data_IF_545642139814
#
_entry.id   IF_545642139814
#
_cell.length_a   1.000
_cell.length_b   1.000
_cell.length_c   1.000
_cell.angle_alpha   90.00
_cell.angle_beta   90.00
_cell.angle_gamma   90.00
#
_symmetry.space_group_name_H-M   'P 1'
#
loop_
_entity.id
_entity.type
_entity.pdbx_description
1 polymer ?
#
# COMPACT_ATOMS: atom_id res chain seq x y z
N UNK A 1 -9.08 20.79 6.25
CA UNK A 1 -10.03 20.05 5.40
C UNK A 1 -9.41 18.88 4.43
N UNK A 2 -10.24 17.75 4.99
CA UNK A 2 -9.62 16.50 4.22
C UNK A 2 -10.47 16.33 2.66
N UNK A 3 -9.77 16.66 1.58
CA UNK A 3 -10.53 16.77 0.62
C UNK A 3 -11.11 14.98 0.42
N UNK A 4 -12.23 15.25 -0.28
CA UNK A 4 -12.78 14.01 -0.74
C UNK A 4 -11.81 13.43 -1.19
N UNK A 5 -11.46 12.34 -0.20
CA UNK A 5 -9.98 11.94 -0.91
C UNK A 5 -10.46 10.35 -1.94
N UNK A 6 -9.92 10.62 -3.50
CA UNK A 6 -9.90 9.81 -4.19
C UNK A 6 -9.48 8.55 -3.87
N UNK A 7 -9.38 7.78 -3.42
CA UNK A 7 -8.38 6.08 -2.76
C UNK A 7 -8.46 5.45 -4.33
N UNK A 8 -6.88 6.00 -4.73
CA UNK A 8 -6.83 5.62 -6.39
C UNK A 8 -6.41 4.60 -5.97
N UNK A 9 -5.53 4.00 -4.88
CA UNK A 9 -5.24 2.29 -4.96
C UNK A 9 -6.48 1.49 -4.75
N UNK A 10 -7.27 1.86 -3.84
CA UNK A 10 -9.00 1.14 -4.19
C UNK A 10 -9.70 1.07 -5.54
N UNK A 11 -9.55 2.15 -6.18
CA UNK A 11 -9.91 2.20 -7.66
C UNK A 11 -8.94 1.09 -8.32
N UNK A 12 -7.65 1.26 -8.31
CA UNK A 12 -6.79 0.19 -9.22
C UNK A 12 -6.93 -1.08 -8.81
N UNK A 13 -7.22 -1.42 -7.44
CA UNK A 13 -7.54 -3.01 -6.93
C UNK A 13 -8.93 -3.30 -7.66
N UNK A 14 -9.83 -2.31 -7.80
CA UNK A 14 -11.61 -3.04 -8.16
C UNK A 14 -10.85 -2.72 -10.77
N UNK A 15 -10.93 -1.31 -10.84
CA UNK A 15 -10.14 -1.91 -12.23
C UNK A 15 -8.72 -1.90 -12.18
N UNK A 16 -8.34 -2.72 -12.94
CA UNK A 16 -6.78 -2.84 -12.79
C UNK A 16 -6.12 -1.15 -14.09
N UNK A 17 -4.66 -0.91 -13.78
CA UNK A 17 -4.17 0.25 -14.76
C UNK A 17 -4.66 0.32 -15.61
N UNK A 18 -4.38 -0.81 -16.18
CA UNK A 18 -3.97 -1.13 -17.92
C UNK A 18 -5.34 -1.16 -18.75
N UNK A 19 -6.75 -1.28 -17.61
CA UNK A 19 -7.71 -1.27 -18.47
C UNK A 19 -8.41 0.39 -18.56
N UNK A 20 -7.74 1.44 -17.98
CA UNK A 20 -8.04 2.76 -18.20
C UNK A 20 -7.84 3.10 -19.36
N UNK A 21 -8.60 4.23 -19.27
CA UNK A 21 -8.12 5.05 -20.82
C UNK A 21 -6.84 6.17 -20.11
N UNK A 22 -6.25 6.75 -21.58
CA UNK A 22 -5.12 7.01 -21.39
C UNK A 22 -5.11 8.23 -20.75
N UNK A 23 -6.20 9.22 -21.10
CA UNK A 23 -6.13 10.63 -20.04
C UNK A 23 -6.12 10.09 -18.23
N UNK A 24 -6.78 9.19 -17.71
CA UNK A 24 -7.07 8.89 -16.67
C UNK A 24 -5.79 7.90 -15.96
N UNK A 25 -5.10 7.60 -17.39
CA UNK A 25 -3.81 6.86 -16.88
C UNK A 25 -2.54 8.02 -16.26
N UNK A 26 -2.80 9.03 -17.40
CA UNK A 26 -2.07 10.37 -16.91
C UNK A 26 -2.20 10.87 -16.25
N UNK A 27 -3.46 11.15 -15.90
CA UNK A 27 -3.17 11.85 -14.17
C UNK A 27 -3.16 11.16 -12.86
N UNK A 28 -3.32 10.04 -13.03
CA UNK A 28 -3.14 8.66 -11.91
C UNK A 28 -1.09 8.97 -11.72
N UNK A 29 -0.08 8.91 -13.11
CA UNK A 29 0.89 8.74 -13.20
C UNK A 29 1.54 10.17 -12.61
N UNK A 30 0.57 11.27 -12.67
CA UNK A 30 1.00 12.98 -12.37
C UNK A 30 0.79 13.13 -10.84
N UNK A 31 -0.35 12.68 -10.62
CA UNK A 31 -0.51 12.72 -8.70
C UNK A 31 0.56 12.07 -8.13
N UNK A 32 0.96 10.61 -8.85
CA UNK A 32 2.00 9.91 -8.14
C UNK A 32 1.40 8.73 -7.65
N UNK A 33 2.21 8.57 -6.23
CA UNK A 33 2.16 7.70 -5.56
C UNK A 33 1.16 8.00 -4.10
N UNK A 34 0.34 6.99 -3.14
CA UNK A 34 -0.25 7.80 -2.64
C UNK A 34 0.40 7.41 -1.35
N UNK A 35 0.50 8.39 -0.08
CA UNK A 35 1.37 7.84 0.87
C UNK A 35 0.52 8.76 1.94
N UNK A 36 -0.86 8.46 2.20
CA UNK A 36 -1.97 8.71 3.01
C UNK A 36 -1.54 8.41 4.80
N UNK A 37 -1.87 8.83 5.71
CA UNK A 37 -1.74 8.52 7.01
C UNK A 37 -2.32 7.38 7.33
N UNK A 38 -2.27 5.90 7.69
CA UNK A 38 -3.20 5.31 8.16
C UNK A 38 -3.34 5.05 9.73
N UNK A 39 -4.76 4.92 9.68
CA UNK A 39 -4.87 4.51 11.14
C UNK A 39 -4.97 2.68 11.68
N UNK A 40 -3.90 2.42 11.35
CA UNK A 40 -3.50 0.77 11.21
C UNK A 40 -3.02 0.51 12.70
N UNK A 41 -3.48 0.50 14.01
CA UNK A 41 -2.77 -0.02 15.02
C UNK A 41 -3.10 -1.69 15.62
N UNK A 42 -1.82 -2.07 15.95
CA UNK A 42 -2.55 -3.77 16.44
C UNK A 42 -1.44 -3.83 17.64
N UNK A 43 -2.12 -4.86 18.63
CA UNK A 43 -1.52 -5.09 19.76
C UNK A 43 -0.83 -6.11 19.56
N UNK A 44 0.44 -6.16 20.49
CA UNK A 44 0.92 -7.32 20.34
C UNK A 44 1.81 -7.90 21.73
N UNK A 45 1.83 -8.43 22.24
CA UNK A 45 2.67 -9.28 22.96
C UNK A 45 4.13 -10.06 22.96
N UNK A 46 4.73 -9.98 23.80
CA UNK A 46 6.25 -10.00 23.49
C UNK A 46 6.74 -10.06 25.13
N UNK A 47 7.52 -11.51 25.69
CA UNK A 47 7.58 -11.58 27.10
C UNK A 47 7.15 -11.14 28.13
N UNK A 48 5.54 -11.37 28.41
CA UNK A 48 4.39 -10.95 28.91
C UNK A 48 4.05 -9.50 29.13
N UNK A 49 4.39 -8.71 28.30
CA UNK A 49 4.48 -7.14 28.32
C UNK A 49 3.03 -6.90 26.64
N UNK A 50 2.38 -6.15 26.89
CA UNK A 50 1.29 -5.99 26.28
C UNK A 50 2.16 -4.87 25.41
N UNK A 51 2.20 -4.67 24.00
CA UNK A 51 2.28 -3.00 23.44
C UNK A 51 1.51 -3.33 22.28
N UNK A 52 1.40 -1.57 21.60
CA UNK A 52 0.97 -0.96 20.59
C UNK A 52 2.24 -1.01 19.39
N UNK A 53 1.82 -1.25 18.07
CA UNK A 53 2.59 -1.34 16.96
C UNK A 53 1.74 -0.61 16.38
N UNK A 54 1.90 0.63 16.08
CA UNK A 54 1.30 1.84 15.26
C UNK A 54 1.60 1.85 13.95
N UNK A 55 0.95 2.33 12.57
CA UNK A 55 1.55 2.41 11.44
C UNK A 55 2.25 3.74 11.45
N UNK A 56 3.54 3.79 10.80
CA UNK A 56 4.55 5.08 10.46
C UNK A 56 4.52 5.80 9.19
N UNK A 57 4.04 6.97 8.84
CA UNK A 57 4.41 7.95 7.93
C UNK A 57 5.66 7.34 6.98
N UNK A 58 6.91 7.76 8.26
CA UNK A 58 8.37 7.58 7.66
C UNK A 58 8.63 6.46 6.81
N UNK A 59 7.91 5.45 7.18
CA UNK A 59 7.73 4.28 6.27
C UNK A 59 8.20 5.00 4.77
N UNK A 60 6.84 5.28 4.02
CA UNK A 60 7.11 5.72 3.11
C UNK A 60 8.38 6.20 2.32
N UNK A 61 8.96 6.49 3.05
CA UNK A 61 10.54 7.22 2.52
C UNK A 61 11.19 6.58 2.69
N UNK A 62 11.25 5.23 3.22
CA UNK A 62 12.36 4.34 4.07
C UNK A 62 12.32 3.29 2.90
N UNK A 63 10.73 3.53 1.32
CA UNK A 63 10.51 1.74 0.81
C UNK A 63 9.90 3.32 -0.19
N UNK A 64 10.07 3.73 -1.11
CA UNK A 64 9.81 4.64 -2.35
C UNK A 64 9.27 3.93 -3.46
N UNK A 65 8.50 2.57 -3.35
CA UNK A 65 7.81 2.14 -3.61
C UNK A 65 6.26 1.42 -2.83
N UNK A 66 6.33 1.72 -1.92
CA UNK A 66 5.28 1.29 -0.83
C UNK A 66 4.24 2.26 -0.68
N UNK A 67 2.74 2.08 -0.87
CA UNK A 67 1.71 3.22 -1.26
C UNK A 67 0.78 2.80 0.07
N UNK A 68 -0.02 3.67 0.52
CA UNK A 68 -1.36 2.93 1.10
C UNK A 68 -2.50 3.76 0.08
N UNK A 69 -3.60 2.76 0.98
CA UNK A 69 -5.25 2.82 0.86
C UNK A 69 -5.43 3.62 2.45
N UNK A 70 -6.39 4.35 2.30
CA UNK A 70 -6.94 5.43 3.73
C UNK A 70 -8.53 4.60 3.28
N UNK A 71 -9.06 3.86 2.42
CA UNK A 71 -10.23 3.59 2.55
C UNK A 71 -9.74 1.64 3.14
N UNK A 72 -9.02 1.06 2.30
CA UNK A 72 -8.69 -0.37 2.80
C UNK A 72 -7.97 -0.04 4.25
N UNK A 73 -7.50 0.29 4.57
CA UNK A 73 -6.69 1.15 5.73
C UNK A 73 -5.30 -0.17 5.58
N UNK A 74 -4.88 -0.15 4.28
CA UNK A 74 -3.79 -1.18 4.23
C UNK A 74 -2.27 -0.62 3.52
N UNK A 75 -1.68 -1.03 3.13
CA UNK A 75 0.08 -0.81 2.28
C UNK A 75 0.01 -1.59 1.44
N UNK A 76 0.08 -1.32 0.17
CA UNK A 76 0.30 -1.84 -1.04
C UNK A 76 1.81 -1.32 -1.68
N UNK A 77 2.31 -2.10 -2.82
CA UNK A 77 3.23 -1.62 -4.24
C UNK A 77 2.85 -0.74 -5.41
N UNK A 78 2.91 0.44 -5.26
CA UNK A 78 2.70 1.12 -6.18
C UNK A 78 3.01 1.07 -7.45
N UNK A 79 4.61 0.29 -7.67
CA UNK A 79 4.38 0.33 -9.79
C UNK A 79 4.26 -1.18 -9.32
N UNK A 80 3.93 -2.03 -8.75
CA UNK A 80 3.08 -3.51 -9.23
C UNK A 80 1.63 -3.35 -9.05
N UNK A 81 0.98 -2.17 -9.28
CA UNK A 81 -0.61 -1.70 -9.46
C UNK A 81 -0.61 -1.18 -10.59
N UNK A 82 0.57 -0.66 -10.85
CA UNK A 82 0.62 0.21 -12.23
C UNK A 82 0.77 -0.90 -13.29
N UNK A 83 1.85 -2.25 -12.75
CA UNK A 83 2.51 -2.87 -14.52
C UNK A 83 2.11 -4.06 -14.32
N UNK A 84 1.66 -4.80 -13.11
CA UNK A 84 0.66 -6.36 -12.76
C UNK A 84 -0.54 -6.21 -13.60
N UNK A 85 -0.20 -7.37 -14.65
CA UNK A 85 -1.55 -7.78 -15.21
C UNK A 85 -2.98 -9.00 -14.16
N UNK A 86 -1.55 -9.26 -13.19
CA UNK A 86 -1.88 -10.61 -12.21
C UNK A 86 -1.97 -10.07 -10.95
N UNK A 87 -3.07 -10.01 -10.17
CA UNK A 87 -3.85 -9.48 -9.10
C UNK A 87 -3.62 -10.50 -7.72
N UNK A 88 -2.36 -11.74 -8.02
CA UNK A 88 -2.17 -12.68 -7.37
C UNK A 88 -1.18 -12.79 -6.27
N UNK A 89 -0.68 -11.60 -6.02
CA UNK A 89 0.54 -10.86 -4.97
C UNK A 89 -0.15 -10.58 -4.15
N UNK A 90 0.08 -10.30 -2.75
CA UNK A 90 -0.25 -9.94 -1.64
C UNK A 90 -0.31 -7.97 -1.84
N UNK A 91 0.97 -7.44 -2.21
CA UNK A 91 1.22 -6.01 -2.37
C UNK A 91 0.10 -5.40 -3.69
N UNK A 92 -0.61 -6.29 -4.51
CA UNK A 92 -1.65 -5.55 -5.44
C UNK A 92 -3.11 -6.60 -5.52
N UNK A 93 -3.55 -7.06 -4.20
CA UNK A 93 -4.90 -7.67 -3.93
C UNK A 93 -5.06 -7.63 -2.46
N UNK A 94 -4.55 -7.97 -1.94
CA UNK A 94 -4.58 -7.87 -0.40
C UNK A 94 -4.64 -6.84 0.30
N UNK A 95 -3.36 -6.49 0.13
CA UNK A 95 -2.64 -5.70 0.89
C UNK A 95 -2.06 -5.67 2.41
N UNK A 96 -0.97 -5.32 2.45
CA UNK A 96 0.09 -5.41 3.75
C UNK A 96 -0.83 -4.47 5.59
N UNK A 97 -1.16 -5.59 6.24
CA UNK A 97 -2.00 -4.46 7.68
C UNK A 97 -1.19 -5.29 8.80
N UNK A 98 -0.43 -6.47 8.97
CA UNK A 98 0.37 -7.02 9.72
C UNK A 98 1.97 -6.09 9.83
N UNK A 99 2.04 -5.19 10.60
CA UNK A 99 2.93 -4.51 11.01
C UNK A 99 3.89 -5.26 11.77
N UNK A 100 3.67 -6.43 12.31
CA UNK A 100 4.51 -7.14 13.21
C UNK A 100 5.27 -7.74 12.24
N UNK A 101 4.69 -8.53 10.90
CA UNK A 101 5.88 -8.94 9.52
C UNK A 101 6.15 -7.89 8.76
N UNK A 102 5.44 -6.91 8.94
CA UNK A 102 5.78 -5.57 7.67
C UNK A 102 7.25 -5.73 7.09
N UNK A 103 8.39 -5.96 8.05
CA UNK A 103 9.79 -5.99 7.47
C UNK A 103 9.79 -7.31 7.06
N UNK A 104 9.53 -8.13 7.23
CA UNK A 104 9.68 -9.48 6.19
C UNK A 104 8.80 -9.46 5.05
N UNK A 105 7.79 -8.66 4.85
CA UNK A 105 6.94 -8.62 3.61
C UNK A 105 7.68 -8.03 2.36
N UNK A 106 8.61 -6.53 3.20
CA UNK A 106 9.07 -5.85 2.42
C UNK A 106 10.52 -6.50 2.12
N UNK A 107 11.04 -6.72 2.79
CA UNK A 107 12.16 -7.83 2.28
C UNK A 107 12.06 -9.01 1.29
N UNK A 108 10.96 -9.51 1.68
CA UNK A 108 10.59 -10.73 0.64
C UNK A 108 10.67 -10.01 -0.94
N UNK A 109 9.65 -8.79 -1.03
CA UNK A 109 8.99 -8.53 -1.65
C UNK A 109 10.67 -7.18 -2.57
N UNK A 110 11.18 -6.88 -2.34
CA UNK A 110 12.64 -6.25 -2.52
C UNK A 110 13.54 -7.24 -3.12
N UNK A 111 13.27 -8.67 -2.79
CA UNK A 111 14.26 -9.52 -3.42
C UNK A 111 13.99 -10.34 -4.28
N UNK A 112 12.73 -9.96 -4.49
CA UNK A 112 11.34 -10.95 -5.69
C UNK A 112 11.37 -10.20 -6.69
N UNK A 113 12.09 -10.75 -7.85
CA UNK A 113 12.28 -10.19 -9.20
C UNK A 113 11.15 -10.65 -9.89
N UNK A 114 9.75 -9.63 -9.17
CA UNK A 114 8.28 -9.88 -10.09
C UNK A 114 8.72 -8.63 -11.13
#
# INVERSE_FOLDING_TARGET
>A
MCDTNLDVVSSLLETPFFELDDDTKDEILIRGRPTPCLGISQLDKKLGQVFSRNFKTDWYDGHPWLCGSSQKQRLFCWPCLLLTKTKNNLWVSQGVVDLKNLSACIKKHELSKE
#
